data_IF_411220168856
#
_entry.id   IF_411220168856
#
_cell.length_a   1.000
_cell.length_b   1.000
_cell.length_c   1.000
_cell.angle_alpha   90.00
_cell.angle_beta   90.00
_cell.angle_gamma   90.00
#
_symmetry.space_group_name_H-M   'P 1'
#
loop_
_entity.id
_entity.type
_entity.pdbx_description
1 polymer ?
#
# COMPACT_ATOMS: atom_id res chain seq x y z
N UNK A 1 -10.29 -15.96 27.46
CA UNK A 1 -9.32 -16.73 26.01
C UNK A 1 -10.34 -16.04 25.29
N UNK A 2 -11.34 -16.11 24.28
CA UNK A 2 -12.21 -16.08 23.66
C UNK A 2 -11.97 -14.11 23.08
N UNK A 3 -11.73 -13.80 23.59
CA UNK A 3 -11.58 -12.36 23.87
C UNK A 3 -10.25 -12.11 23.35
N UNK A 4 -8.96 -12.71 24.01
CA UNK A 4 -8.19 -12.63 24.17
C UNK A 4 -7.64 -12.66 22.59
N UNK A 5 -7.81 -14.25 21.84
CA UNK A 5 -7.77 -15.26 21.17
C UNK A 5 -8.44 -13.39 19.50
N UNK A 6 -9.50 -13.47 19.97
CA UNK A 6 -10.34 -11.98 19.15
C UNK A 6 -8.79 -10.71 18.68
N UNK A 7 -8.47 -10.80 19.91
CA UNK A 7 -8.01 -9.68 19.96
C UNK A 7 -6.22 -9.77 19.35
N UNK A 8 -5.70 -10.81 19.60
CA UNK A 8 -4.68 -11.35 18.82
C UNK A 8 -5.20 -11.14 17.18
N UNK A 9 -5.87 -11.56 17.08
CA UNK A 9 -6.34 -11.92 15.64
C UNK A 9 -6.14 -10.46 14.99
N UNK A 10 -7.28 -9.07 15.80
CA UNK A 10 -7.36 -7.96 15.32
C UNK A 10 -5.91 -7.46 15.39
N UNK A 11 -5.17 -8.41 15.90
CA UNK A 11 -3.39 -6.81 15.78
C UNK A 11 -3.11 -7.57 15.18
N UNK A 12 -2.83 -8.96 14.06
CA UNK A 12 -2.43 -9.37 13.43
C UNK A 12 -3.09 -10.30 12.12
N UNK A 13 -3.60 -9.25 11.26
CA UNK A 13 -4.51 -9.70 9.95
C UNK A 13 -3.88 -10.41 8.96
N UNK A 14 -2.36 -9.88 8.64
CA UNK A 14 -1.55 -10.18 7.92
C UNK A 14 -1.74 -11.43 7.62
N UNK A 15 -1.54 -12.49 8.75
CA UNK A 15 -1.50 -13.96 9.01
C UNK A 15 -2.74 -14.72 8.29
N UNK A 16 -4.00 -13.57 8.60
CA UNK A 16 -5.21 -14.42 8.35
C UNK A 16 -6.06 -13.93 7.11
N UNK A 17 -5.00 -13.51 6.38
CA UNK A 17 -5.63 -12.68 4.72
C UNK A 17 -5.93 -14.19 3.92
N UNK A 18 -7.01 -14.07 2.85
CA UNK A 18 -6.90 -15.20 2.49
C UNK A 18 -7.84 -14.48 0.92
N UNK A 19 -6.80 -14.00 -0.18
CA UNK A 19 -7.21 -13.68 -1.34
C UNK A 19 -8.23 -14.10 -1.89
N UNK A 20 -9.29 -13.54 -2.85
CA UNK A 20 -9.77 -14.75 -3.99
C UNK A 20 -9.01 -14.65 -5.07
N UNK A 21 -9.81 -15.68 -6.40
CA UNK A 21 -8.86 -16.16 -6.60
C UNK A 21 -7.98 -15.07 -8.03
N UNK A 22 -8.73 -13.92 -8.23
CA UNK A 22 -8.14 -12.57 -9.14
C UNK A 22 -7.17 -11.49 -7.94
N UNK A 23 -7.25 -11.33 -6.90
CA UNK A 23 -6.30 -10.59 -6.15
C UNK A 23 -5.26 -11.75 -6.20
N UNK A 24 -5.08 -12.90 -6.00
CA UNK A 24 -4.22 -14.00 -5.95
C UNK A 24 -3.42 -14.06 -7.31
N UNK A 25 -4.27 -13.83 -8.24
CA UNK A 25 -3.23 -13.45 -9.68
C UNK A 25 -2.59 -11.97 -9.78
N UNK A 26 -3.12 -11.29 -9.39
CA UNK A 26 -2.17 -9.83 -9.01
C UNK A 26 -1.07 -10.28 -7.83
N UNK A 27 -1.07 -10.34 -6.65
CA UNK A 27 0.03 -11.02 -5.75
C UNK A 27 1.12 -11.96 -6.66
N UNK A 28 0.94 -12.48 -7.62
CA UNK A 28 1.57 -13.23 -8.20
C UNK A 28 2.75 -12.87 -9.47
N UNK A 29 2.37 -11.67 -9.81
CA UNK A 29 3.22 -10.53 -11.21
C UNK A 29 3.96 -10.77 -10.32
N UNK A 30 5.18 -10.97 -11.40
CA UNK A 30 6.23 -10.68 -11.39
C UNK A 30 7.29 -9.19 -12.25
N UNK A 31 5.74 -8.84 -13.05
CA UNK A 31 6.42 -7.37 -13.55
C UNK A 31 6.20 -6.35 -12.59
N UNK A 32 7.03 -5.35 -13.13
CA UNK A 32 7.08 -4.16 -12.54
C UNK A 32 5.88 -3.25 -12.19
N UNK A 33 5.23 -2.88 -13.33
CA UNK A 33 3.99 -2.49 -13.65
C UNK A 33 2.73 -3.22 -13.31
N UNK A 34 1.91 -3.21 -12.54
CA UNK A 34 0.68 -4.17 -12.17
C UNK A 34 -0.58 -3.08 -11.82
N UNK A 35 -1.46 -3.62 -12.55
CA UNK A 35 -3.06 -2.75 -12.64
C UNK A 35 -4.25 -3.78 -11.71
N UNK A 36 -4.64 -3.42 -10.57
CA UNK A 36 -5.97 -4.63 -10.34
C UNK A 36 -7.20 -3.52 -10.79
N UNK A 37 -7.68 -4.01 -11.91
CA UNK A 37 -8.64 -3.25 -12.37
C UNK A 37 -9.99 -4.28 -11.95
N UNK A 38 -11.44 -3.42 -11.43
CA UNK A 38 -12.13 -4.36 -10.60
C UNK A 38 -13.25 -3.01 -10.49
N UNK A 39 -14.93 -3.73 -10.33
CA UNK A 39 -15.98 -3.50 -10.26
C UNK A 39 -15.45 -2.90 -8.52
N UNK A 40 -16.72 -1.41 -7.99
CA UNK A 40 -16.70 -1.56 -6.74
C UNK A 40 -17.12 -2.37 -5.98
N UNK A 41 -16.42 -2.33 -4.65
CA UNK A 41 -16.64 -3.33 -3.66
C UNK A 41 -16.22 -4.70 -3.59
N UNK A 42 -15.59 -4.87 -5.00
CA UNK A 42 -14.61 -6.26 -4.67
C UNK A 42 -13.52 -6.50 -4.42
N UNK A 43 -12.86 -6.10 -3.17
CA UNK A 43 -12.06 -5.94 -2.86
C UNK A 43 -10.52 -5.60 -3.27
N UNK A 44 -10.74 -4.49 -4.43
CA UNK A 44 -9.30 -4.59 -4.95
C UNK A 44 -8.26 -3.22 -3.74
N UNK A 45 -8.68 -2.47 -3.29
CA UNK A 45 -8.27 -1.72 -1.99
C UNK A 45 -7.52 -2.31 -1.14
N UNK A 46 -8.20 -3.44 -0.71
CA UNK A 46 -7.98 -4.26 0.34
C UNK A 46 -6.87 -5.26 0.16
N UNK A 47 -6.34 -5.38 -1.35
CA UNK A 47 -5.46 -6.01 -1.98
C UNK A 47 -4.33 -5.53 -1.92
N UNK A 48 -4.43 -4.37 -2.19
CA UNK A 48 -3.32 -3.66 -2.45
C UNK A 48 -2.76 -3.20 -1.30
N UNK A 49 -3.87 -3.08 -0.19
CA UNK A 49 -3.13 -2.67 1.05
C UNK A 49 -2.07 -3.99 1.94
N UNK A 50 -2.73 -5.61 1.30
CA UNK A 50 -2.02 -6.22 1.79
C UNK A 50 -0.83 -7.14 1.29
N UNK A 51 -1.09 -6.51 -0.42
CA UNK A 51 0.55 -6.26 -1.23
C UNK A 51 1.50 -5.18 -0.35
N UNK A 52 0.95 -4.16 0.02
CA UNK A 52 1.79 -3.17 0.65
C UNK A 52 2.38 -3.79 1.91
N UNK A 53 1.57 -4.48 2.71
CA UNK A 53 1.79 -4.99 3.95
C UNK A 53 3.04 -6.46 3.93
N UNK A 54 2.38 -7.46 3.05
CA UNK A 54 3.98 -8.22 2.51
C UNK A 54 4.93 -7.53 2.35
N UNK A 55 5.14 -6.67 0.97
CA UNK A 55 6.41 -5.88 1.19
C UNK A 55 7.29 -5.63 2.08
N UNK A 56 6.15 -3.87 3.19
CA UNK A 56 6.74 -3.74 4.09
C UNK A 56 7.39 -4.75 5.29
N UNK A 57 6.91 -6.00 5.16
CA UNK A 57 7.30 -6.18 6.54
C UNK A 57 8.13 -7.70 6.47
N UNK A 58 8.10 -7.89 4.16
CA UNK A 58 9.09 -9.06 4.43
C UNK A 58 8.32 -10.44 4.37
N UNK A 59 6.89 -10.67 5.40
CA UNK A 59 6.37 -11.75 6.21
C UNK A 59 5.18 -12.69 4.96
N UNK A 60 6.01 -12.43 3.77
CA UNK A 60 5.31 -13.65 2.83
C UNK A 60 4.37 -14.79 2.94
N UNK A 61 3.29 -15.21 2.31
CA UNK A 61 2.51 -16.44 3.04
C UNK A 61 3.01 -17.59 2.21
N UNK A 62 3.15 -18.90 1.91
CA UNK A 62 3.08 -20.18 1.65
C UNK A 62 2.65 -19.84 0.04
N UNK A 63 1.37 -19.51 -0.06
CA UNK A 63 1.07 -19.52 -1.47
C UNK A 63 1.35 -18.22 -2.46
N UNK A 64 2.77 -17.21 -1.50
CA UNK A 64 2.92 -16.67 -2.17
C UNK A 64 4.32 -16.60 -3.51
N UNK A 65 4.21 -16.12 -4.72
CA UNK A 65 4.42 -16.40 -6.27
C UNK A 65 5.40 -15.18 -6.76
N UNK A 66 4.55 -13.78 -6.32
CA UNK A 66 5.44 -12.84 -6.65
C UNK A 66 6.62 -12.76 -6.15
N UNK A 67 7.09 -11.41 -6.93
CA UNK A 67 8.01 -10.88 -5.98
C UNK A 67 8.14 -10.51 -4.90
N UNK A 68 9.46 -10.65 -4.03
CA UNK A 68 9.43 -10.54 -2.66
C UNK A 68 10.92 -9.45 -2.84
N UNK A 69 10.65 -8.86 -1.58
CA UNK A 69 11.76 -7.91 -1.21
C UNK A 69 12.66 -8.42 -0.36
N UNK A 70 14.10 -8.99 0.02
CA UNK A 70 14.83 -9.49 1.02
C UNK A 70 15.19 -8.36 1.69
N UNK A 71 14.74 -6.98 1.62
CA UNK A 71 15.59 -5.85 2.25
C UNK A 71 14.36 -5.10 2.57
N UNK A 72 14.46 -4.00 3.65
CA UNK A 72 13.51 -2.98 3.65
C UNK A 72 13.82 -2.03 2.48
N UNK A 73 12.55 -2.14 2.60
CA UNK A 73 11.60 -0.86 1.45
C UNK A 73 11.59 0.47 1.71
N UNK A 74 11.73 1.80 0.72
CA UNK A 74 11.03 2.78 0.88
C UNK A 74 9.61 3.31 0.29
N UNK A 75 8.69 2.82 0.13
CA UNK A 75 7.30 2.83 -0.04
C UNK A 75 6.41 4.14 0.18
N UNK A 76 6.07 4.78 -1.22
CA UNK A 76 4.73 5.39 -1.10
C UNK A 76 3.30 4.93 -1.46
N UNK A 77 2.15 5.67 -0.86
CA UNK A 77 0.68 4.56 -0.90
C UNK A 77 -0.04 5.98 -0.80
N UNK A 78 -1.36 5.94 -2.11
CA UNK A 78 -1.54 7.44 -2.02
C UNK A 78 -3.27 7.37 -2.57
N UNK A 79 -3.87 8.28 -2.55
CA UNK A 79 -5.23 8.36 -3.55
C UNK A 79 -5.37 9.62 -3.76
N UNK A 80 -6.76 9.76 -4.66
CA UNK A 80 -7.37 11.02 -4.98
C UNK A 80 -7.39 12.27 -4.07
N UNK A 81 -7.51 12.19 -2.53
CA UNK A 81 -7.64 12.85 -1.76
C UNK A 81 -7.15 12.87 -0.29
N UNK A 82 -6.43 13.77 0.48
CA UNK A 82 -5.82 13.42 1.47
C UNK A 82 -7.32 12.54 2.45
N UNK A 83 -8.22 12.70 2.17
CA UNK A 83 -9.36 12.24 2.78
C UNK A 83 -9.42 10.96 2.61
N UNK A 84 -9.28 10.30 1.47
CA UNK A 84 -9.46 9.37 0.68
C UNK A 84 -7.98 8.38 0.96
N UNK A 85 -7.07 9.08 1.00
CA UNK A 85 -5.87 8.37 1.58
C UNK A 85 -5.92 8.02 2.70
N UNK A 86 -6.64 9.09 3.99
CA UNK A 86 -6.66 8.56 5.30
C UNK A 86 -7.36 7.66 5.57
N UNK A 87 -9.09 7.60 5.04
CA UNK A 87 -10.22 6.73 4.85
C UNK A 87 -10.22 5.46 4.79
N UNK A 88 -9.35 5.65 3.40
CA UNK A 88 -9.06 4.27 2.73
C UNK A 88 -7.24 3.49 2.98
N UNK A 89 -6.62 4.37 2.29
CA UNK A 89 -5.28 3.62 2.31
C UNK A 89 -4.99 3.21 3.85
N UNK A 90 -4.72 4.67 3.94
CA UNK A 90 -3.71 4.59 5.64
C UNK A 90 -4.79 3.65 6.48
N UNK A 91 -6.05 3.69 6.53
CA UNK A 91 -6.79 2.80 7.06
C UNK A 91 -6.82 0.90 7.21
N UNK A 92 -6.43 0.93 5.64
CA UNK A 92 -6.32 -0.43 5.38
C UNK A 92 -5.12 -0.97 5.64
N UNK A 93 -3.90 -0.43 5.59
CA UNK A 93 -2.70 -0.52 5.77
C UNK A 93 -2.39 -0.54 7.29
N UNK A 94 -2.67 0.51 8.32
CA UNK A 94 -2.43 0.93 9.38
C UNK A 94 -3.60 0.83 10.56
N UNK A 95 -4.71 0.41 9.90
CA UNK A 95 -5.65 0.28 11.15
C UNK A 95 -6.69 1.95 11.22
N UNK A 96 -7.53 2.44 11.51
CA UNK A 96 -7.99 2.90 12.15
C UNK A 96 -7.63 4.27 12.97
N UNK A 97 -7.71 5.64 13.00
CA UNK A 97 -7.26 6.72 13.89
C UNK A 97 -7.28 5.98 15.64
N UNK A 98 -6.29 6.40 16.58
CA UNK A 98 -5.91 5.75 17.83
C UNK A 98 -6.19 4.08 18.25
N UNK A 99 -6.32 3.18 16.36
CA UNK A 99 -6.08 2.27 16.63
C UNK A 99 -5.35 1.47 15.71
N UNK A 100 -3.78 2.10 15.73
CA UNK A 100 -2.84 1.65 14.48
C UNK A 100 -2.29 -0.20 15.15
N UNK A 101 -2.40 -0.76 14.12
CA UNK A 101 -1.73 -2.19 13.90
C UNK A 101 -3.02 -3.17 13.98
N UNK A 102 -4.53 -2.12 13.66
CA UNK A 102 -5.69 -3.03 13.48
C UNK A 102 -5.95 -3.68 11.85
N UNK A 103 -5.15 -2.58 11.10
CA UNK A 103 -4.57 -2.78 9.68
C UNK A 103 -4.34 -4.09 9.59
N UNK A 104 -3.72 -4.14 7.78
CA UNK A 104 -2.71 -4.93 7.35
C UNK A 104 -1.16 -4.98 7.86
N UNK A 105 -1.38 -4.23 8.54
CA UNK A 105 0.68 -4.22 8.94
C UNK A 105 0.30 -4.62 10.45
N UNK A 106 0.81 -5.79 10.91
CA UNK A 106 0.75 -6.22 12.33
C UNK A 106 1.11 -5.25 12.94
N UNK A 107 -0.32 -4.92 14.31
CA UNK A 107 0.95 -4.09 15.12
C UNK A 107 2.12 -4.25 15.63
N UNK A 108 2.79 -5.56 16.17
CA UNK A 108 4.03 -5.45 16.75
C UNK A 108 5.13 -4.93 16.01
N UNK A 109 4.81 -5.10 14.42
CA UNK A 109 5.92 -4.89 13.56
C UNK A 109 5.66 -3.04 13.39
N UNK A 110 4.75 -2.33 13.74
CA UNK A 110 5.13 -0.93 13.12
C UNK A 110 5.75 -0.55 14.26
N UNK A 111 6.88 0.16 14.20
CA UNK A 111 7.88 0.71 15.45
C UNK A 111 7.84 2.67 15.45
N UNK A 112 7.48 2.96 14.90
CA UNK A 112 7.24 4.28 14.30
C UNK A 112 5.98 5.06 13.31
N UNK A 113 5.47 6.19 13.87
CA UNK A 113 4.43 6.67 12.76
C UNK A 113 4.83 8.17 13.37
N UNK A 114 4.12 9.42 12.11
CA UNK A 114 4.64 10.52 12.43
C UNK A 114 2.98 11.45 11.51
N UNK A 115 2.33 11.89 11.93
CA UNK A 115 1.02 12.62 12.05
C UNK A 115 1.61 13.62 11.18
N UNK A 116 0.61 14.03 9.47
CA UNK A 116 0.64 14.91 8.30
C UNK A 116 0.40 16.04 9.48
N UNK A 117 0.81 17.37 9.05
CA UNK A 117 0.66 18.36 8.97
C UNK A 117 -1.30 18.95 8.18
N UNK A 118 -1.84 20.00 8.85
CA UNK A 118 -3.16 20.35 7.97
C UNK A 118 -4.42 19.26 8.16
N UNK A 119 -4.04 17.72 8.21
CA UNK A 119 -5.36 17.07 8.12
C UNK A 119 -5.29 16.20 9.16
N UNK A 120 -6.43 16.43 10.33
CA UNK A 120 -6.73 15.24 11.37
C UNK A 120 -6.83 14.11 10.76
N UNK A 121 -6.05 12.98 11.99
CA UNK A 121 -5.37 11.42 12.26
C UNK A 121 -4.73 11.35 10.21
N UNK A 122 -4.31 12.24 9.71
CA UNK A 122 -3.47 11.81 8.17
C UNK A 122 -1.99 11.32 9.21
N UNK A 123 -1.63 10.32 8.65
CA UNK A 123 -0.17 10.13 8.81
C UNK A 123 0.50 10.52 7.94
N UNK A 124 1.68 11.09 7.88
CA UNK A 124 2.46 11.38 6.94
C UNK A 124 3.63 10.14 6.72
N UNK A 125 4.14 9.82 7.48
CA UNK A 125 4.66 8.32 7.20
C UNK A 125 4.55 7.42 8.43
N UNK A 126 4.60 5.98 7.86
CA UNK A 126 4.97 5.36 9.40
C UNK A 126 6.42 4.26 9.21
N UNK A 127 6.72 3.72 10.27
CA UNK A 127 8.12 2.92 10.02
C UNK A 127 7.55 1.32 10.59
N UNK A 128 7.98 0.43 9.59
CA UNK A 128 8.06 -1.56 10.04
C UNK A 128 8.60 -1.96 9.97
N UNK A 129 8.40 -3.03 11.26
CA UNK A 129 10.21 -3.95 11.00
C UNK A 129 9.80 -4.73 10.16
N UNK A 130 11.26 -4.99 9.14
CA UNK A 130 10.85 -5.75 8.18
C UNK A 130 11.79 -7.16 8.70
N UNK A 131 11.32 -8.18 7.98
CA UNK A 131 12.70 -9.62 8.00
C UNK A 131 14.11 -9.54 8.54
N UNK A 132 14.40 -8.50 7.48
CA UNK A 132 15.98 -8.66 7.52
C UNK A 132 16.45 -7.75 8.75
N UNK A 133 16.05 -7.47 9.71
CA UNK A 133 15.61 -6.64 10.78
C UNK A 133 16.06 -5.06 10.79
N UNK A 134 15.96 -5.04 9.74
CA UNK A 134 16.03 -3.32 9.37
C UNK A 134 14.65 -2.59 8.85
N UNK A 135 14.03 -1.30 9.16
CA UNK A 135 12.78 -0.76 9.00
C UNK A 135 12.86 -0.34 7.63
N UNK A 136 11.40 -0.82 7.42
CA UNK A 136 10.67 -0.18 5.63
C UNK A 136 9.97 1.12 5.85
N UNK A 137 9.54 2.06 5.22
CA UNK A 137 9.34 3.48 5.76
C UNK A 137 7.38 3.17 4.63
N UNK A 138 6.82 3.95 5.13
CA UNK A 138 5.72 3.98 3.97
C UNK A 138 5.13 5.61 4.18
N UNK A 139 5.53 6.23 3.11
CA UNK A 139 4.58 7.35 3.22
C UNK A 139 3.27 7.55 2.50
N UNK A 140 2.26 8.32 3.37
CA UNK A 140 0.98 8.76 2.37
C UNK A 140 0.79 9.89 1.78
N UNK A 141 0.57 9.91 0.55
CA UNK A 141 0.48 11.23 -0.57
C UNK A 141 -0.86 11.20 -1.27
N UNK A 142 -1.23 12.31 -1.46
CA UNK A 142 -2.12 12.43 -2.60
C UNK A 142 -2.10 12.72 -3.43
N UNK A 143 -2.80 13.03 -4.24
CA UNK A 143 -3.05 13.31 -5.96
C UNK A 143 -3.25 15.01 -5.88
N UNK A 144 -3.95 15.72 -5.25
CA UNK A 144 -4.30 16.91 -4.87
C UNK A 144 -3.38 17.71 -4.34
N UNK A 145 -2.24 17.06 -3.63
CA UNK A 145 -1.37 17.70 -3.34
C UNK A 145 -0.13 18.19 -4.64
N UNK A 146 -0.45 17.96 -5.63
CA UNK A 146 0.25 17.83 -7.13
C UNK A 146 1.18 16.98 -7.15
N UNK A 147 1.64 16.93 -8.48
CA UNK A 147 2.92 16.57 -8.88
C UNK A 147 4.07 16.72 -8.16
N UNK A 148 4.40 17.91 -7.29
CA UNK A 148 5.30 18.26 -6.64
C UNK A 148 6.05 17.72 -5.79
N UNK A 149 4.82 16.88 -5.35
CA UNK A 149 4.48 16.32 -3.50
C UNK A 149 5.13 14.58 -4.11
N UNK A 150 5.14 14.17 -5.87
CA UNK A 150 5.43 12.91 -6.09
C UNK A 150 7.00 12.94 -6.24
N UNK A 151 8.29 13.70 -6.40
CA UNK A 151 8.90 13.73 -6.42
C UNK A 151 10.47 14.50 -5.29
N UNK A 152 11.71 13.81 -5.48
CA UNK A 152 12.27 13.86 -4.90
C UNK A 152 13.27 12.67 -4.38
N UNK A 153 12.49 11.87 -4.04
CA UNK A 153 12.66 10.31 -3.13
C UNK A 153 13.05 9.11 -4.36
N UNK A 154 13.50 8.13 -4.04
CA UNK A 154 13.99 7.04 -4.81
C UNK A 154 13.34 6.06 -3.67
N UNK A 155 12.23 5.16 -4.54
CA UNK A 155 11.55 4.33 -3.95
C UNK A 155 11.78 3.06 -4.49
N UNK A 156 10.93 1.90 -3.91
CA UNK A 156 11.20 0.20 -3.97
C UNK A 156 10.04 -0.09 -4.51
N UNK A 157 9.05 0.86 -4.09
CA UNK A 157 7.61 0.56 -4.01
C UNK A 157 6.51 1.86 -3.95
N UNK A 158 6.13 1.71 -4.72
CA UNK A 158 4.47 2.67 -5.32
C UNK A 158 3.13 2.22 -5.50
N UNK A 159 2.16 2.31 -4.42
CA UNK A 159 0.87 1.90 -4.77
C UNK A 159 0.22 3.25 -5.00
N UNK A 160 -0.84 3.37 -5.85
CA UNK A 160 -1.72 4.14 -6.23
C UNK A 160 -2.99 3.90 -6.31
N UNK A 161 -3.96 4.23 -4.80
CA UNK A 161 -5.28 3.79 -5.06
C UNK A 161 -6.24 4.90 -6.05
N UNK A 162 -7.46 4.53 -6.45
CA UNK A 162 -8.11 4.98 -7.89
C UNK A 162 -6.87 5.47 -8.90
N UNK A 163 -6.90 5.76 -9.92
CA UNK A 163 -6.93 6.32 -11.25
C UNK A 163 -5.93 7.86 -10.82
N UNK A 164 -4.62 8.12 -10.78
CA UNK A 164 -3.88 9.37 -10.49
C UNK A 164 -3.96 10.22 -12.32
N UNK A 165 -3.79 11.40 -12.03
CA UNK A 165 -3.12 12.04 -13.28
C UNK A 165 -1.90 10.91 -14.20
N UNK A 166 -1.99 11.61 -15.13
CA UNK A 166 -0.46 10.96 -15.95
C UNK A 166 0.94 11.34 -15.68
N UNK A 167 0.67 12.41 -15.10
CA UNK A 167 1.74 13.19 -14.63
C UNK A 167 2.28 12.87 -13.49
N UNK A 168 1.18 12.85 -12.48
CA UNK A 168 1.46 12.20 -10.88
C UNK A 168 2.28 10.41 -11.49
N UNK A 169 1.40 9.70 -12.48
CA UNK A 169 1.74 8.09 -12.39
C UNK A 169 2.64 8.23 -12.97
N UNK A 170 3.53 9.02 -13.95
CA UNK A 170 4.84 9.18 -14.58
C UNK A 170 5.94 9.28 -13.93
N UNK A 171 5.31 10.34 -12.40
CA UNK A 171 6.47 10.77 -11.39
C UNK A 171 6.72 9.61 -10.29
N UNK A 172 5.67 8.39 -10.37
CA UNK A 172 5.79 7.43 -9.33
C UNK A 172 6.52 6.11 -10.10
N UNK A 173 6.72 6.21 -11.68
CA UNK A 173 7.38 5.15 -12.31
C UNK A 173 8.64 5.85 -12.31
N UNK A 174 8.89 6.66 -12.13
CA UNK A 174 10.49 7.42 -11.97
C UNK A 174 10.83 6.97 -10.50
N UNK A 175 10.31 7.30 -10.08
CA UNK A 175 10.91 6.59 -8.45
C UNK A 175 11.60 5.41 -8.08
N UNK A 176 10.77 4.72 -9.13
CA UNK A 176 10.85 3.33 -8.72
C UNK A 176 12.04 2.75 -9.54
N UNK A 177 12.31 3.48 -10.73
CA UNK A 177 13.37 2.83 -11.92
C UNK A 177 14.54 3.08 -11.24
N UNK A 178 15.48 4.01 -10.03
CA UNK A 178 16.63 3.14 -9.76
C UNK A 178 16.90 1.95 -9.29
N UNK A 179 15.81 1.43 -8.32
CA UNK A 179 15.99 -0.02 -7.69
C UNK A 179 15.42 -0.60 -8.33
N UNK A 180 14.78 -0.39 -9.44
CA UNK A 180 14.01 -2.04 -10.61
C UNK A 180 12.96 -2.52 -9.49
N UNK A 181 12.06 -1.50 -8.77
CA UNK A 181 11.28 -1.52 -7.96
C UNK A 181 9.55 -1.95 -8.46
N UNK A 182 9.08 -1.63 -7.79
CA UNK A 182 7.34 -1.99 -8.20
C UNK A 182 6.26 -0.97 -8.43
N UNK A 183 5.15 -0.57 -9.44
CA UNK A 183 4.54 -0.02 -8.84
C UNK A 183 2.98 -0.30 -9.45
N UNK A 184 2.00 -0.28 -8.96
CA UNK A 184 0.91 -1.10 -8.91
C UNK A 184 -0.15 -0.30 -8.68
N UNK A 185 -1.54 -0.14 -8.82
CA UNK A 185 -2.62 0.49 -9.36
C UNK A 185 -3.55 -0.50 -9.03
N UNK A 186 -4.62 0.16 -8.24
CA UNK A 186 -5.82 -0.49 -7.52
C UNK A 186 -7.23 0.58 -7.47
N UNK A 187 -7.86 0.22 -9.28
CA UNK A 187 -8.95 1.13 -9.34
C UNK A 187 -10.00 0.58 -9.83
N UNK A 188 -11.26 1.73 -10.28
CA UNK A 188 -12.70 1.54 -10.89
C UNK A 188 -12.16 2.27 -12.09
N UNK A 189 -12.36 1.42 -13.20
CA UNK A 189 -12.20 1.86 -14.61
C UNK A 189 -13.78 2.93 -14.86
N UNK A 190 -13.91 3.81 -14.11
CA UNK A 190 -14.94 4.89 -14.13
C UNK A 190 -15.16 5.78 -15.88
N UNK A 191 -13.60 6.20 -15.94
CA UNK A 191 -13.11 6.94 -17.00
C UNK A 191 -12.80 6.19 -18.56
N UNK A 192 -13.45 5.11 -18.15
CA UNK A 192 -12.85 4.22 -19.62
C UNK A 192 -11.16 3.80 -19.50
N UNK A 193 -10.94 3.55 -21.16
CA UNK A 193 -9.71 3.56 -21.23
C UNK A 193 -8.70 4.85 -21.53
N UNK A 194 -8.27 5.79 -20.11
CA UNK A 194 -7.54 6.55 -20.06
C UNK A 194 -6.06 6.13 -20.51
N UNK A 195 -5.01 7.19 -20.90
CA UNK A 195 -3.95 7.28 -21.32
C UNK A 195 -3.10 6.34 -20.33
N UNK A 196 -3.36 6.70 -18.68
CA UNK A 196 -2.86 5.49 -18.05
C UNK A 196 -3.01 4.27 -17.87
N UNK A 197 -4.13 3.74 -18.46
CA UNK A 197 -4.42 2.58 -18.54
C UNK A 197 -4.00 2.19 -19.93
N UNK A 198 -3.94 2.41 -20.94
CA UNK A 198 -3.61 2.09 -22.28
C UNK A 198 -1.83 1.78 -22.71
N UNK A 199 -1.49 2.49 -21.17
CA UNK A 199 0.13 2.37 -21.33
C UNK A 199 0.08 1.32 -21.20
#
# INVERSE_FOLDING_TARGET
>A
LEQEAQTRKSQNLLKYYRPYTKQKEFHHQLVRERLLMAGNQLGKTVAGAYEMAFHLTGLYPDWWQGHRFTKEIAAWAGSVSTLATRDTVQRLVCGRPGKLGTGAVPKALITDSKSALGTPDLLDHIKVTHVSGEESTLAFKSYEQGREKWQGETLDLVWFDEEPSQDIYSEGLTRTNATGGITYMTFTPLLGMSEVVRR
#
